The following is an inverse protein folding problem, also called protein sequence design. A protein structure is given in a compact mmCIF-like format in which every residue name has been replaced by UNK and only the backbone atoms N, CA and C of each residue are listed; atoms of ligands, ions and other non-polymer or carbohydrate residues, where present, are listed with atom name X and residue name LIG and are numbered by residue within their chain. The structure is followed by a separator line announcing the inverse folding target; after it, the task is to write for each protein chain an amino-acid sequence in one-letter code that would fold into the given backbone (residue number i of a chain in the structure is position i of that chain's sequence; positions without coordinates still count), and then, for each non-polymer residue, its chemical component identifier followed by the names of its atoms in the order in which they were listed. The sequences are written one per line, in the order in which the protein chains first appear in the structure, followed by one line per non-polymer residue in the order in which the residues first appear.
data_IF_377829698463
#
_entry.id   IF_377829698463
#
_cell.length_a   1.000
_cell.length_b   1.000
_cell.length_c   1.000
_cell.angle_alpha   90.00
_cell.angle_beta   90.00
_cell.angle_gamma   90.00
#
_symmetry.space_group_name_H-M   'P 1'
#
loop_
_entity.id
_entity.type
_entity.pdbx_description
1 polymer ?
#
# COMPACT_ATOMS: atom_id res chain seq x y z
N UNK A 1 -14.85 16.80 0.47
CA UNK A 1 -15.00 15.17 0.48
C UNK A 1 -14.61 14.61 2.07
N UNK A 2 -15.37 14.69 2.71
CA UNK A 2 -14.67 13.84 4.07
C UNK A 2 -14.52 12.52 3.61
N UNK A 3 -12.76 12.62 4.35
CA UNK A 3 -12.38 11.29 4.02
C UNK A 3 -12.91 10.05 4.52
N UNK A 4 -12.64 8.93 3.55
CA UNK A 4 -13.09 7.71 3.31
C UNK A 4 -12.03 7.04 4.89
N UNK A 5 -12.55 6.83 5.77
CA UNK A 5 -12.04 5.64 7.54
C UNK A 5 -11.27 4.49 6.26
N UNK A 6 -10.28 5.06 6.83
CA UNK A 6 -9.25 3.67 6.64
C UNK A 6 -9.96 2.12 6.93
N UNK A 7 -10.20 1.22 6.05
CA UNK A 7 -10.57 -0.24 6.21
C UNK A 7 -8.81 -0.43 7.10
N UNK A 8 -9.60 -1.24 8.20
CA UNK A 8 -8.13 -1.85 8.85
C UNK A 8 -7.75 -3.20 8.28
N UNK A 9 -6.78 -4.02 8.30
CA UNK A 9 -6.47 -5.35 8.69
C UNK A 9 -6.21 -5.69 10.25
N UNK A 10 -6.31 -7.33 10.40
CA UNK A 10 -6.02 -7.75 11.35
C UNK A 10 -5.64 -9.09 11.52
N UNK A 11 -4.50 -9.28 11.92
CA UNK A 11 -4.03 -10.61 12.25
C UNK A 11 -4.58 -11.01 13.78
N UNK A 12 -5.07 -12.38 13.72
CA UNK A 12 -4.57 -13.13 14.96
C UNK A 12 -3.82 -14.30 15.51
N UNK A 13 -3.04 -14.12 16.85
CA UNK A 13 -2.51 -15.03 16.85
C UNK A 13 -2.92 -15.58 18.43
N UNK A 14 -3.04 -17.45 17.71
CA UNK A 14 -3.59 -17.46 19.07
C UNK A 14 -2.54 -19.12 19.05
N UNK A 15 -3.16 -19.82 20.70
CA UNK A 15 -2.49 -21.15 21.22
C UNK A 15 -3.43 -22.01 20.82
N UNK A 16 -4.59 -22.14 19.86
CA UNK A 16 -5.27 -22.57 19.98
C UNK A 16 -6.71 -22.56 20.24
N UNK A 17 -6.89 -23.34 21.22
CA UNK A 17 -8.55 -24.34 21.82
C UNK A 17 -7.99 -23.99 23.41
N UNK A 18 -7.11 -23.58 23.80
CA UNK A 18 -6.95 -23.64 25.16
C UNK A 18 -6.19 -22.60 25.70
N UNK A 19 -6.97 -22.04 27.10
CA UNK A 19 -6.42 -20.71 27.49
C UNK A 19 -4.73 -20.79 27.70
N UNK A 20 -4.07 -19.90 28.13
CA UNK A 20 -2.84 -19.63 28.83
C UNK A 20 -3.26 -19.56 30.31
N UNK A 21 -2.37 -20.17 30.98
CA UNK A 21 -2.23 -19.97 32.77
C UNK A 21 -1.56 -18.67 33.33
N UNK A 22 -0.72 -17.94 32.31
CA UNK A 22 -0.18 -17.25 32.30
C UNK A 22 0.08 -16.47 31.06
N UNK A 23 0.51 -14.88 31.07
CA UNK A 23 0.66 -14.11 30.00
C UNK A 23 1.74 -14.79 29.10
N UNK A 24 1.92 -14.35 27.74
CA UNK A 24 2.72 -15.14 26.77
C UNK A 24 2.77 -13.99 25.80
N UNK A 25 4.18 -13.42 25.85
CA UNK A 25 4.64 -12.69 25.18
C UNK A 25 5.17 -13.71 23.98
N UNK A 26 4.47 -13.12 22.55
CA UNK A 26 4.61 -13.22 21.39
C UNK A 26 5.54 -11.85 20.93
N UNK A 27 7.01 -13.40 20.13
CA UNK A 27 7.46 -12.73 19.22
C UNK A 27 7.14 -12.56 17.82
N UNK A 28 7.33 -11.75 16.82
CA UNK A 28 6.90 -11.79 15.46
C UNK A 28 8.37 -10.55 14.96
N UNK A 29 8.30 -11.02 13.44
CA UNK A 29 8.73 -9.87 12.56
C UNK A 29 7.60 -9.09 11.53
N UNK A 30 8.29 -8.52 10.92
CA UNK A 30 7.11 -7.61 9.51
C UNK A 30 8.19 -7.71 9.01
N UNK A 31 7.38 -7.78 7.42
CA UNK A 31 7.84 -7.72 5.97
C UNK A 31 6.36 -7.37 5.19
N UNK A 32 6.79 -7.69 3.88
CA UNK A 32 5.98 -6.90 2.83
C UNK A 32 6.55 -5.68 2.34
N UNK A 33 5.88 -5.21 1.03
CA UNK A 33 5.67 -4.02 0.71
C UNK A 33 5.58 -2.55 1.56
N UNK A 34 5.03 -2.58 2.21
CA UNK A 34 4.43 -1.15 3.07
C UNK A 34 5.31 -1.08 4.15
N UNK A 35 5.99 0.26 4.33
CA UNK A 35 6.66 0.51 5.21
C UNK A 35 5.67 0.37 6.76
N UNK A 36 6.04 0.32 8.01
CA UNK A 36 5.56 0.77 9.14
C UNK A 36 6.60 1.81 9.67
N UNK A 37 5.39 2.78 10.38
CA UNK A 37 5.61 3.74 10.72
C UNK A 37 4.53 4.68 11.00
N UNK A 38 5.04 5.98 11.63
CA UNK A 38 4.30 7.26 11.48
C UNK A 38 4.20 8.18 10.28
N UNK A 39 3.81 8.53 9.70
CA UNK A 39 3.54 9.43 8.43
C UNK A 39 4.90 10.67 9.45
N UNK A 40 5.46 11.56 8.28
CA UNK A 40 5.26 11.21 6.68
C UNK A 40 5.50 9.97 5.98
N UNK A 41 6.03 9.11 6.31
CA UNK A 41 7.66 8.31 5.66
C UNK A 41 6.89 6.89 5.86
N UNK A 42 5.84 6.56 7.13
CA UNK A 42 5.45 5.21 7.14
C UNK A 42 3.54 4.85 6.66
N UNK A 43 3.64 3.82 6.13
CA UNK A 43 2.51 3.67 5.47
C UNK A 43 1.19 3.11 6.66
N UNK A 44 1.72 2.39 8.03
CA UNK A 44 0.56 1.92 8.82
C UNK A 44 1.67 2.12 10.35
N UNK A 45 0.57 2.01 11.16
CA UNK A 45 1.03 1.48 12.49
C UNK A 45 0.25 0.15 13.02
N UNK A 46 0.97 -0.40 14.25
CA UNK A 46 0.05 -1.84 14.50
C UNK A 46 -0.58 -1.33 15.90
N UNK A 47 -1.86 -1.96 16.37
CA UNK A 47 -2.28 -1.85 17.49
C UNK A 47 -2.33 -3.04 17.56
N UNK A 48 -2.67 -3.01 19.18
CA UNK A 48 -3.61 -4.07 20.35
C UNK A 48 -4.84 -3.60 21.03
N UNK A 49 -5.63 -3.60 20.41
CA UNK A 49 -6.33 -2.38 21.24
C UNK A 49 -5.97 -0.95 20.49
N UNK A 50 -6.26 -0.61 21.61
CA UNK A 50 -5.70 1.20 21.71
C UNK A 50 -4.70 1.14 21.74
N UNK A 51 -3.36 0.25 22.35
CA UNK A 51 -2.10 0.29 22.11
C UNK A 51 -1.29 0.22 21.31
N UNK A 52 -0.82 1.30 20.81
CA UNK A 52 0.19 1.58 19.32
C UNK A 52 1.24 0.21 20.00
N UNK A 53 2.07 -0.48 19.37
CA UNK A 53 3.05 -1.33 19.54
C UNK A 53 3.87 -1.03 18.44
N UNK A 54 5.01 -1.21 19.04
CA UNK A 54 6.71 -0.10 18.59
C UNK A 54 7.70 -0.99 18.27
N UNK A 55 7.44 -2.15 19.23
CA UNK A 55 8.32 -3.35 19.29
C UNK A 55 7.76 -4.83 18.33
N UNK A 56 8.68 -5.59 18.24
CA UNK A 56 8.12 -6.92 17.80
C UNK A 56 7.87 -8.46 18.19
N UNK A 57 7.09 -7.66 19.51
CA UNK A 57 6.59 -8.30 20.70
C UNK A 57 5.29 -7.92 21.21
N UNK A 58 4.38 -8.51 21.08
CA UNK A 58 2.86 -8.80 21.58
C UNK A 58 2.26 -10.26 22.68
N UNK A 59 1.45 -9.63 23.36
CA UNK A 59 0.77 -10.60 24.78
C UNK A 59 -0.45 -11.24 24.43
N UNK A 60 -0.15 -12.60 24.24
CA UNK A 60 -1.47 -12.99 24.37
C UNK A 60 -2.05 -13.09 26.12
N UNK A 61 -2.70 -12.29 27.06
CA UNK A 61 -3.48 -12.44 28.49
C UNK A 61 -3.65 -13.89 28.89
N UNK A 62 -3.44 -13.96 30.19
CA UNK A 62 -3.92 -14.94 30.89
C UNK A 62 -5.50 -15.50 30.98
N UNK A 63 -5.24 -16.44 30.95
CA UNK A 63 -7.00 -16.53 30.87
C UNK A 63 -7.22 -16.32 29.14
N UNK A 64 -6.56 -15.84 28.13
CA UNK A 64 -7.34 -15.57 26.96
C UNK A 64 -6.18 -16.98 25.84
N UNK A 65 -7.03 -16.98 24.57
CA UNK A 65 -6.01 -18.06 23.30
C UNK A 65 -5.92 -17.28 22.08
N UNK A 66 -5.79 -15.98 22.10
CA UNK A 66 -5.65 -15.48 21.24
C UNK A 66 -4.86 -13.42 21.81
N UNK A 67 -4.72 -13.38 20.71
CA UNK A 67 -4.50 -11.53 20.58
C UNK A 67 -4.68 -11.06 19.61
N UNK A 68 -5.28 -9.95 19.17
CA UNK A 68 -5.23 -9.38 17.54
C UNK A 68 -4.51 -8.30 17.66
N UNK A 69 -4.11 -7.89 16.41
CA UNK A 69 -2.43 -7.31 16.03
C UNK A 69 -3.73 -6.82 15.24
N UNK A 70 -3.98 -5.31 14.95
CA UNK A 70 -4.50 -4.78 14.20
C UNK A 70 -4.00 -3.72 13.21
N UNK A 71 -3.54 -3.73 12.03
CA UNK A 71 -2.84 -3.23 10.98
C UNK A 71 -3.80 -1.97 10.62
N UNK A 72 -3.20 -0.56 10.88
CA UNK A 72 -4.16 0.53 10.72
C UNK A 72 -3.25 1.34 10.27
N UNK A 73 -3.66 1.36 8.57
CA UNK A 73 -2.78 2.15 7.51
C UNK A 73 -3.21 3.64 7.61
N UNK A 74 -2.22 4.42 7.17
CA UNK A 74 -2.78 6.34 7.56
C UNK A 74 -3.58 6.44 6.10
N UNK A 75 -4.19 7.31 6.14
CA UNK A 75 -5.13 7.48 5.23
C UNK A 75 -4.36 9.02 4.59
N UNK A 76 -3.87 9.21 3.35
CA UNK A 76 -2.99 10.21 2.79
C UNK A 76 -4.02 10.89 1.80
N UNK A 77 -3.51 11.68 0.76
CA UNK A 77 -3.18 12.32 -0.36
C UNK A 77 -2.79 12.08 -1.46
N UNK A 78 -1.69 10.89 -1.09
CA UNK A 78 -0.31 10.45 -2.46
C UNK A 78 -1.36 9.18 -3.07
N UNK A 79 -1.53 9.29 -4.48
CA UNK A 79 -1.82 8.10 -5.31
C UNK A 79 -0.65 6.99 -4.99
N UNK A 80 -0.87 5.61 -4.75
CA UNK A 80 -0.12 4.27 -4.25
C UNK A 80 -0.58 2.71 -4.68
N UNK A 81 0.36 2.73 -5.39
CA UNK A 81 0.01 0.72 -5.42
C UNK A 81 -0.52 0.49 -4.09
N UNK A 82 -1.02 -1.15 -3.80
CA UNK A 82 -1.88 -1.87 -2.94
C UNK A 82 -0.36 -2.57 -2.87
N UNK A 83 -0.09 -2.22 -1.23
CA UNK A 83 1.17 -2.75 -0.35
C UNK A 83 1.01 -4.40 0.42
N UNK A 84 1.62 -4.55 1.12
CA UNK A 84 1.41 -6.07 1.56
C UNK A 84 2.18 -5.63 3.13
N UNK A 85 1.07 -6.32 4.24
CA UNK A 85 2.05 -6.19 5.43
C UNK A 85 1.72 -7.81 5.81
N UNK A 86 3.30 -8.17 5.89
CA UNK A 86 3.22 -9.56 6.40
C UNK A 86 4.04 -9.76 7.87
N UNK A 87 3.12 -10.37 8.63
CA UNK A 87 3.78 -10.91 10.09
C UNK A 87 4.30 -12.46 10.39
N UNK A 88 5.10 -12.34 10.26
CA UNK A 88 5.81 -13.78 10.87
C UNK A 88 6.54 -14.23 12.12
N UNK A 89 5.87 -15.33 12.95
CA UNK A 89 5.92 -15.55 13.94
C UNK A 89 7.73 -15.95 14.27
N UNK A 90 7.86 -15.51 15.02
CA UNK A 90 9.18 -15.66 15.66
C UNK A 90 9.37 -16.50 16.49
N UNK A 91 10.59 -17.63 16.75
CA UNK A 91 11.24 -18.40 17.73
C UNK A 91 11.07 -17.76 18.84
N UNK A 92 10.70 -18.41 20.26
CA UNK A 92 11.02 -18.18 21.57
C UNK A 92 10.94 -19.28 22.32
N UNK A 93 11.70 -19.20 23.37
CA UNK A 93 11.43 -20.48 24.48
C UNK A 93 10.08 -20.60 25.53
N UNK A 94 9.25 -19.95 25.09
CA UNK A 94 8.08 -19.44 26.13
C UNK A 94 6.88 -20.08 24.86
N UNK A 95 6.68 -21.31 24.47
CA UNK A 95 6.52 -21.49 22.99
C UNK A 95 6.73 -22.33 21.91
N UNK A 96 5.92 -23.09 21.13
CA UNK A 96 6.55 -23.93 20.38
C UNK A 96 6.18 -23.50 19.14
N UNK A 97 6.55 -23.08 17.61
CA UNK A 97 6.36 -22.96 17.06
C UNK A 97 5.32 -24.31 15.86
N UNK A 98 4.23 -24.10 14.86
CA UNK A 98 4.11 -24.87 14.00
C UNK A 98 5.09 -25.56 13.05
N UNK A 99 4.83 -26.16 12.57
CA UNK A 99 6.15 -27.16 11.60
C UNK A 99 5.99 -25.99 10.23
N UNK A 100 4.17 -26.26 9.96
CA UNK A 100 3.38 -25.69 8.63
C UNK A 100 3.77 -24.33 8.31
N UNK A 101 4.06 -23.48 7.52
CA UNK A 101 4.63 -21.96 7.27
C UNK A 101 3.06 -21.34 7.29
N UNK A 102 1.97 -22.00 6.49
CA UNK A 102 0.79 -20.86 6.52
C UNK A 102 0.13 -20.62 8.13
N UNK A 103 0.77 -21.63 9.06
CA UNK A 103 0.34 -21.55 10.41
C UNK A 103 1.25 -20.49 11.12
N UNK A 104 2.60 -20.02 11.07
CA UNK A 104 3.48 -19.26 11.79
C UNK A 104 3.42 -18.02 10.57
N UNK A 105 2.82 -17.57 9.49
CA UNK A 105 2.77 -16.63 8.75
C UNK A 105 1.36 -16.23 8.53
N UNK A 106 0.98 -14.68 8.41
CA UNK A 106 0.24 -14.16 7.56
C UNK A 106 0.60 -12.42 7.16
N UNK A 107 -0.47 -12.49 6.04
CA UNK A 107 -0.53 -11.41 4.92
C UNK A 107 -1.72 -10.44 5.02
N UNK A 108 -1.62 -9.34 5.02
CA UNK A 108 -2.67 -8.39 5.43
C UNK A 108 -2.42 -6.89 3.87
N UNK A 109 -3.20 -7.19 3.16
CA UNK A 109 -2.99 -5.85 1.70
C UNK A 109 -3.66 -4.68 2.43
N UNK A 110 -2.81 -3.87 2.08
CA UNK A 110 -3.83 -2.58 1.98
C UNK A 110 -3.72 -2.00 1.02
N UNK A 111 -4.88 -1.55 0.58
CA UNK A 111 -5.44 -0.95 -1.02
C UNK A 111 -5.43 1.01 -0.93
N UNK A 112 -4.65 0.98 -1.54
CA UNK A 112 -4.98 2.88 -2.18
C UNK A 112 -6.55 3.12 -2.15
N UNK A 113 -6.71 4.19 -1.62
CA UNK A 113 -8.31 4.74 -2.08
C UNK A 113 -8.26 6.15 -2.92
N UNK A 114 -7.05 6.01 -3.03
CA UNK A 114 -6.77 7.83 -4.03
C UNK A 114 -7.46 8.11 -5.72
N UNK A 115 -7.96 8.60 -5.81
CA UNK A 115 -8.35 8.57 -7.32
C UNK A 115 -7.12 8.60 -8.08
N UNK A 116 -7.36 7.89 -9.83
CA UNK A 116 -6.50 7.63 -10.48
C UNK A 116 -7.02 8.66 -11.91
N UNK A 117 -6.50 9.68 -12.15
CA UNK A 117 -7.01 10.18 -13.41
C UNK A 117 -6.00 9.83 -15.04
N UNK A 118 -6.35 9.58 -15.92
CA UNK A 118 -5.67 8.75 -16.96
C UNK A 118 -6.22 9.67 -18.57
N UNK A 119 -5.12 9.65 -19.46
CA UNK A 119 -5.36 9.75 -20.89
C UNK A 119 -4.93 9.33 -21.68
N UNK A 120 -5.93 9.13 -22.48
CA UNK A 120 -5.76 8.03 -23.83
C UNK A 120 -5.89 8.99 -25.07
N UNK A 121 -4.96 8.85 -25.84
CA UNK A 121 -4.91 9.34 -27.55
C UNK A 121 -6.19 8.33 -27.91
N UNK A 122 -7.04 9.17 -28.28
CA UNK A 122 -8.35 8.72 -29.11
C UNK A 122 -8.20 8.47 -30.45
N UNK A 123 -6.61 9.26 -31.25
CA UNK A 123 -6.68 9.22 -32.92
C UNK A 123 -5.01 9.41 -32.84
N UNK A 124 -4.42 8.08 -33.20
CA UNK A 124 -2.67 8.14 -33.19
C UNK A 124 -1.94 9.18 -34.41
N UNK A 125 -2.93 9.78 -34.70
CA UNK A 125 -2.67 10.35 -36.62
C UNK A 125 -3.38 12.16 -35.88
N UNK A 126 -1.97 12.89 -36.07
CA UNK A 126 -2.58 14.71 -36.02
C UNK A 126 -1.73 14.60 -37.77
N UNK A 127 -2.84 14.97 -38.57
CA UNK A 127 -2.20 15.56 -39.94
C UNK A 127 -2.49 17.11 -40.10
N UNK A 128 -1.61 17.69 -40.07
CA UNK A 128 -1.40 18.83 -40.65
C UNK A 128 -1.59 18.87 -42.41
N UNK A 129 -2.56 19.51 -42.75
CA UNK A 129 -2.80 19.83 -44.17
C UNK A 129 -2.00 21.14 -44.64
N UNK A 130 -0.46 21.28 -46.06
CA UNK A 130 0.08 22.24 -46.26
C UNK A 130 -0.76 22.22 -47.23
N UNK A 131 -1.48 23.72 -47.46
CA UNK A 131 -2.24 24.15 -48.76
C UNK A 131 -1.23 24.89 -49.42
N UNK A 132 -0.53 24.68 -49.95
CA UNK A 132 0.21 25.11 -50.99
C UNK A 132 -0.66 25.80 -52.19
N UNK A 133 -0.63 26.81 -51.69
CA UNK A 133 -1.41 28.08 -53.14
C UNK A 133 -0.07 28.14 -54.32
N UNK A 134 -0.40 27.63 -54.91
CA UNK A 134 0.26 28.04 -56.40
C UNK A 134 0.49 29.86 -56.42
N UNK A 135 1.36 30.36 -55.82
CA UNK A 135 1.32 31.88 -56.23
C UNK A 135 2.57 31.69 -57.60
N UNK A 136 1.57 31.94 -58.51
CA UNK A 136 1.71 32.22 -59.65
C UNK A 136 2.58 33.54 -59.59
N UNK A 137 3.59 33.58 -59.76
CA UNK A 137 4.15 34.83 -60.35
C UNK A 137 3.88 35.27 -61.69
N UNK A 138 3.40 36.54 -61.41
CA UNK A 138 3.29 37.60 -62.46
C UNK A 138 4.43 37.87 -63.26
N UNK A 139 5.04 37.39 -64.43
CA UNK A 139 6.36 38.17 -64.84
C UNK A 139 6.35 39.65 -65.56
N UNK A 140 7.19 39.92 -64.47
CA UNK A 140 7.58 41.86 -64.66
C UNK A 140 7.86 42.11 -66.17
N UNK A 141 7.21 42.29 -67.03
CA UNK A 141 7.98 43.55 -67.88
C UNK A 141 8.44 44.26 -67.45
N UNK A 142 9.85 44.02 -67.66
CA UNK A 142 10.86 45.34 -67.80
C UNK A 142 10.77 46.10 -69.22
N UNK A 143 10.25 47.55 -69.27
CA UNK A 143 10.28 48.04 -70.32
C UNK A 143 12.07 48.56 -70.42
N UNK A 144 12.81 48.30 -71.63
CA UNK A 144 14.09 49.29 -71.53
C UNK A 144 13.73 50.21 -72.48
N UNK A 145 13.71 51.32 -72.31
CA UNK A 145 13.95 52.40 -73.25
C UNK A 145 14.72 53.46 -72.89
N UNK A 146 16.47 53.34 -74.19
CA UNK A 146 17.30 54.38 -74.10
C UNK A 146 17.07 56.08 -74.03
#
# INVERSE_FOLDING_TARGET
MTGQAANTGTFRISTGDAPTTRAINVNFTLAGTATRGNLPTGDYIIKVGEQLITTGIVTIPAGQIYVDVTVVPHNDNKVEADETVQLNLAYSTAYTLPTALNLKQAVVTILDNEPTITVEAIDALAGETLRVTPMTLAPSAFVARG
#
